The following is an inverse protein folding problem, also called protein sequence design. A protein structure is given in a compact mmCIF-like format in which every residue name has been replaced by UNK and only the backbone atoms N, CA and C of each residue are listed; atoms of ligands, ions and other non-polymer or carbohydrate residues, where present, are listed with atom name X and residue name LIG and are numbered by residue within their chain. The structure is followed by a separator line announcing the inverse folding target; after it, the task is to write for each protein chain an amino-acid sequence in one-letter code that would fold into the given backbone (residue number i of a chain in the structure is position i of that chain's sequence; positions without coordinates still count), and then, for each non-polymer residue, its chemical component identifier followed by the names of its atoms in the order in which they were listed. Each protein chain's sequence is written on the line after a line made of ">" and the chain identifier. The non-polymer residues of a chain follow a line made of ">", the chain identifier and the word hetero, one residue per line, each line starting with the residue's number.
data_IF_251165445030
#
_entry.id   IF_251165445030
#
_cell.length_a   1.000
_cell.length_b   1.000
_cell.length_c   1.000
_cell.angle_alpha   90.00
_cell.angle_beta   90.00
_cell.angle_gamma   90.00
#
_symmetry.space_group_name_H-M   'P 1'
#
loop_
_entity.id
_entity.type
_entity.pdbx_description
1 polymer ?
#
# COMPACT_ATOMS: atom_id res chain seq x y z
N UNK A 1 -30.20 -74.12 38.32
CA UNK A 1 -31.03 -74.18 37.17
C UNK A 1 -32.66 -72.81 37.15
N UNK A 2 -32.33 -71.57 36.74
CA UNK A 2 -31.90 -71.00 35.63
C UNK A 2 -31.79 -69.39 35.88
N UNK A 3 -31.05 -68.55 36.00
CA UNK A 3 -30.89 -66.95 36.16
C UNK A 3 -31.61 -66.48 34.56
N UNK A 4 -32.33 -65.54 35.30
CA UNK A 4 -33.23 -64.75 34.10
C UNK A 4 -31.84 -63.27 33.58
N UNK A 5 -31.24 -63.38 32.73
CA UNK A 5 -30.17 -62.48 32.14
C UNK A 5 -30.11 -61.20 32.08
N UNK A 6 -29.02 -60.45 31.96
CA UNK A 6 -29.15 -59.25 31.74
C UNK A 6 -29.43 -58.95 30.45
N UNK A 7 -30.38 -57.99 30.22
CA UNK A 7 -30.74 -56.95 28.80
C UNK A 7 -30.29 -56.11 29.04
N UNK A 8 -29.54 -55.13 28.59
CA UNK A 8 -28.62 -53.79 28.59
C UNK A 8 -29.94 -53.19 27.31
N UNK A 9 -30.02 -51.86 28.12
CA UNK A 9 -30.36 -50.64 27.26
C UNK A 9 -29.81 -49.40 27.51
N UNK A 10 -28.95 -49.18 27.95
CA UNK A 10 -29.20 -47.61 28.62
C UNK A 10 -28.81 -46.55 26.93
N UNK A 11 -30.06 -46.01 26.93
CA UNK A 11 -30.59 -45.00 25.94
C UNK A 11 -29.52 -43.84 25.88
N UNK A 12 -28.45 -43.86 25.27
CA UNK A 12 -27.88 -42.52 25.11
C UNK A 12 -28.64 -41.84 24.23
N UNK A 13 -29.07 -40.92 25.17
CA UNK A 13 -29.58 -39.38 23.90
C UNK A 13 -28.12 -38.63 23.34
N UNK A 14 -27.57 -38.72 22.52
CA UNK A 14 -27.05 -38.24 21.58
C UNK A 14 -27.75 -36.67 20.88
N UNK A 15 -27.10 -35.90 22.41
CA UNK A 15 -27.36 -34.68 21.68
C UNK A 15 -26.26 -34.31 20.69
N UNK A 16 -26.71 -33.87 19.83
CA UNK A 16 -26.13 -33.22 18.44
C UNK A 16 -26.14 -31.89 18.89
N UNK A 17 -25.01 -31.32 19.17
CA UNK A 17 -24.63 -30.27 19.51
C UNK A 17 -24.26 -29.46 17.67
N UNK A 18 -25.24 -29.35 17.51
CA UNK A 18 -24.64 -27.91 16.25
C UNK A 18 -24.22 -27.26 16.36
N UNK A 19 -22.42 -27.54 16.32
CA UNK A 19 -21.51 -26.22 16.27
C UNK A 19 -22.02 -24.83 15.28
N UNK A 20 -22.65 -24.58 15.32
CA UNK A 20 -22.25 -23.09 14.22
C UNK A 20 -21.27 -22.72 14.23
N UNK A 21 -20.42 -22.96 13.49
CA UNK A 21 -19.13 -21.82 13.17
C UNK A 21 -19.44 -20.91 12.44
N UNK A 22 -19.76 -19.96 13.46
CA UNK A 22 -19.50 -18.32 12.79
C UNK A 22 -18.46 -18.51 12.10
N UNK A 23 -18.77 -18.18 10.61
CA UNK A 23 -17.68 -18.14 9.61
C UNK A 23 -16.75 -16.54 9.59
N UNK A 24 -15.72 -16.27 10.81
CA UNK A 24 -16.09 -14.91 10.81
C UNK A 24 -15.05 -14.34 9.50
N UNK A 25 -15.23 -14.00 8.36
CA UNK A 25 -14.68 -13.33 7.27
C UNK A 25 -13.82 -12.29 8.02
N UNK A 26 -12.23 -12.71 7.81
CA UNK A 26 -11.28 -11.62 8.85
C UNK A 26 -11.35 -10.98 7.94
N UNK A 27 -11.83 -9.25 7.32
CA UNK A 27 -11.52 -8.20 6.67
C UNK A 27 -10.23 -8.19 6.73
N UNK A 28 -9.45 -8.37 5.59
CA UNK A 28 -8.13 -8.08 5.10
C UNK A 28 -8.27 -6.80 5.11
N UNK A 29 -6.95 -5.96 6.35
CA UNK A 29 -6.78 -4.55 6.02
C UNK A 29 -6.22 -4.33 4.61
N UNK A 30 -6.42 -3.15 3.99
CA UNK A 30 -5.87 -2.64 2.63
C UNK A 30 -5.45 -1.23 3.12
N UNK A 31 -4.36 -1.21 2.76
CA UNK A 31 -3.44 0.09 3.12
C UNK A 31 -3.40 0.89 1.99
N UNK A 32 -3.68 1.88 1.94
CA UNK A 32 -3.17 3.21 0.92
C UNK A 32 -1.76 3.48 1.18
N UNK A 33 -1.16 3.10 0.43
CA UNK A 33 0.43 3.72 0.12
C UNK A 33 0.88 5.40 -0.16
N UNK A 34 0.63 5.99 0.23
CA UNK A 34 1.56 7.46 -0.79
C UNK A 34 2.86 8.19 -0.20
N UNK A 35 3.08 7.79 -1.55
CA UNK A 35 4.75 8.91 -1.57
C UNK A 35 4.67 10.43 -2.08
N UNK A 36 4.89 11.06 -1.46
CA UNK A 36 4.82 12.48 -2.04
C UNK A 36 6.68 13.02 -2.14
N UNK A 37 6.50 14.04 -3.22
CA UNK A 37 7.51 15.04 -3.64
C UNK A 37 7.06 16.40 -2.74
N UNK A 38 7.93 17.18 -2.13
CA UNK A 38 8.09 18.30 -1.29
C UNK A 38 9.08 18.95 -2.00
N UNK A 39 8.34 20.46 -3.23
CA UNK A 39 9.72 20.46 -3.77
C UNK A 39 10.33 21.69 -2.89
N UNK A 40 11.66 21.73 -2.86
CA UNK A 40 13.07 22.29 -1.90
C UNK A 40 13.71 22.92 -3.30
N UNK A 41 13.07 23.14 -4.41
CA UNK A 41 14.36 23.26 -5.98
C UNK A 41 14.38 25.07 -5.59
N UNK A 42 13.00 25.59 -5.03
CA UNK A 42 13.21 27.08 -5.22
C UNK A 42 12.43 27.48 -6.42
N UNK A 43 12.27 26.78 -7.54
CA UNK A 43 11.31 27.44 -8.86
C UNK A 43 10.34 26.49 -8.62
N UNK A 44 9.09 26.76 -9.37
CA UNK A 44 8.15 26.08 -9.74
C UNK A 44 8.55 24.60 -10.47
N UNK A 45 8.06 23.39 -10.27
CA UNK A 45 8.58 21.99 -11.53
C UNK A 45 6.91 21.93 -11.92
N UNK A 46 7.35 21.63 -13.51
CA UNK A 46 6.24 20.30 -14.14
C UNK A 46 6.43 19.26 -13.72
N UNK A 47 5.47 18.74 -12.95
CA UNK A 47 6.13 16.71 -13.02
C UNK A 47 5.00 16.37 -13.94
N UNK A 48 5.43 15.50 -14.59
CA UNK A 48 4.45 14.13 -15.78
C UNK A 48 5.08 12.71 -15.04
N UNK A 49 3.55 11.79 -14.49
CA UNK A 49 3.89 10.95 -14.33
C UNK A 49 3.20 9.70 -14.94
N UNK A 50 3.58 8.69 -14.88
CA UNK A 50 3.02 7.26 -15.11
C UNK A 50 3.53 6.05 -14.46
N UNK A 51 2.37 5.52 -14.47
CA UNK A 51 2.55 4.51 -13.61
C UNK A 51 2.83 4.41 -12.36
N UNK A 52 2.18 5.42 -11.75
CA UNK A 52 2.29 5.85 -10.33
C UNK A 52 1.38 5.40 -9.33
N UNK A 53 0.57 4.25 -9.62
CA UNK A 53 -0.41 3.75 -9.13
C UNK A 53 -0.48 2.07 -9.69
N UNK A 54 -0.98 1.33 -8.84
CA UNK A 54 -1.03 -0.04 -9.47
C UNK A 54 -2.75 -0.18 -9.25
N UNK A 55 -3.51 0.36 -9.40
CA UNK A 55 -5.20 0.12 -9.10
C UNK A 55 -5.47 1.93 -10.07
N UNK A 56 -4.86 2.97 -10.59
CA UNK A 56 -5.25 4.10 -11.48
C UNK A 56 -3.84 4.18 -12.15
N UNK A 57 -3.93 3.85 -13.84
CA UNK A 57 -2.41 3.85 -14.07
C UNK A 57 -2.31 4.89 -15.08
N UNK A 58 -3.26 5.60 -15.20
CA UNK A 58 -3.30 6.89 -16.33
C UNK A 58 -2.28 8.09 -15.76
N UNK A 59 -1.49 8.20 -17.33
CA UNK A 59 -0.38 9.58 -16.91
C UNK A 59 -1.33 10.69 -16.77
N UNK A 60 -0.15 11.58 -15.85
CA UNK A 60 -1.11 12.86 -15.26
C UNK A 60 -0.19 13.55 -14.97
N UNK A 61 -0.19 15.18 -15.38
CA UNK A 61 0.98 16.00 -15.36
C UNK A 61 -0.24 17.26 -14.06
N UNK A 62 1.41 17.77 -13.42
CA UNK A 62 1.02 18.67 -12.24
C UNK A 62 1.93 19.70 -12.48
N UNK A 63 1.63 20.87 -11.71
CA UNK A 63 2.52 21.93 -11.28
C UNK A 63 2.74 22.15 -9.84
N UNK A 64 4.06 21.48 -9.50
CA UNK A 64 4.10 22.02 -7.96
C UNK A 64 5.27 23.18 -7.82
N UNK A 65 4.72 23.88 -6.97
CA UNK A 65 5.24 25.33 -6.41
C UNK A 65 6.37 25.15 -5.26
N UNK A 66 7.12 25.98 -5.35
CA UNK A 66 7.91 26.07 -3.92
C UNK A 66 7.56 25.52 -2.87
N UNK A 67 7.84 24.64 -2.14
CA UNK A 67 7.08 24.06 -0.48
C UNK A 67 6.13 23.75 -0.60
N UNK A 68 5.55 23.62 -2.18
CA UNK A 68 4.05 22.53 -2.18
C UNK A 68 4.80 20.85 -1.83
N UNK A 69 3.68 20.16 -1.62
CA UNK A 69 3.91 18.68 -1.81
C UNK A 69 2.75 18.16 -2.35
N UNK A 70 3.07 17.30 -3.37
CA UNK A 70 1.96 16.54 -3.65
C UNK A 70 2.35 15.29 -4.10
N UNK A 71 1.72 14.20 -4.31
CA UNK A 71 1.56 12.35 -3.94
C UNK A 71 2.19 12.59 -5.81
N UNK A 72 3.38 11.87 -5.73
CA UNK A 72 4.13 11.03 -6.96
C UNK A 72 3.77 9.65 -7.07
N UNK A 73 3.15 9.03 -6.17
CA UNK A 73 2.53 7.75 -6.26
C UNK A 73 1.24 7.27 -5.03
N UNK A 74 0.86 6.53 -5.35
CA UNK A 74 -0.23 6.04 -4.60
C UNK A 74 -0.69 4.29 -4.76
N UNK A 75 -0.10 3.39 -3.65
CA UNK A 75 -0.35 2.22 -4.18
C UNK A 75 -1.45 1.33 -3.47
N UNK A 76 -2.05 0.65 -3.45
CA UNK A 76 -2.91 0.12 -2.40
C UNK A 76 -2.41 -1.72 -1.84
N UNK A 77 -2.75 -1.98 -0.95
CA UNK A 77 -1.95 -3.28 -0.43
C UNK A 77 -2.46 -4.10 1.00
N UNK A 78 -2.26 -5.02 0.77
CA UNK A 78 -2.72 -5.96 1.61
C UNK A 78 -1.68 -6.37 3.00
N UNK A 79 -0.82 -5.54 2.95
CA UNK A 79 0.47 -5.68 3.87
C UNK A 79 1.74 -5.66 3.54
N UNK A 80 1.88 -5.85 1.64
CA UNK A 80 3.37 -5.62 1.46
C UNK A 80 3.91 -4.05 1.76
N UNK A 81 5.15 -3.92 1.33
CA UNK A 81 6.13 -2.50 1.63
C UNK A 81 5.67 -1.83 0.21
N UNK A 82 5.73 0.02 0.28
CA UNK A 82 5.66 0.36 -0.57
C UNK A 82 6.82 0.20 -1.87
N UNK A 83 8.16 -0.06 -1.56
CA UNK A 83 8.92 -0.74 -2.80
C UNK A 83 8.72 -1.36 -3.43
N UNK A 84 7.73 -2.90 -3.28
CA UNK A 84 7.51 -3.92 -4.32
C UNK A 84 6.07 -3.26 -4.75
N UNK A 85 5.40 -2.77 -4.74
CA UNK A 85 4.24 -1.63 -5.43
C UNK A 85 5.01 -0.98 -6.39
N UNK A 86 5.53 -0.14 -6.59
CA UNK A 86 6.48 0.46 -7.53
C UNK A 86 6.27 -0.34 -9.11
N UNK A 87 5.88 -0.09 -9.69
CA UNK A 87 6.08 -0.35 -11.01
C UNK A 87 7.36 -0.55 -11.66
N UNK A 88 8.05 -1.61 -12.48
CA UNK A 88 9.32 -1.13 -12.81
C UNK A 88 8.85 -0.54 -14.20
N UNK A 89 7.83 -0.07 -14.99
CA UNK A 89 7.42 0.91 -15.29
C UNK A 89 7.04 2.21 -15.05
N UNK A 90 7.80 2.47 -13.50
CA UNK A 90 7.09 4.06 -13.35
C UNK A 90 8.15 4.73 -13.45
N UNK A 91 7.39 6.21 -14.33
CA UNK A 91 8.12 7.27 -14.80
C UNK A 91 7.91 8.31 -14.11
N UNK A 92 8.59 9.05 -13.67
CA UNK A 92 8.22 10.48 -13.37
C UNK A 92 9.51 11.67 -14.03
N UNK A 93 8.85 12.37 -15.00
CA UNK A 93 9.53 13.21 -15.45
C UNK A 93 9.78 15.05 -15.02
N UNK A 94 10.73 15.38 -14.02
CA UNK A 94 11.03 16.52 -13.38
C UNK A 94 11.11 17.69 -14.23
N UNK A 95 10.60 18.57 -14.70
CA UNK A 95 11.20 20.11 -15.39
C UNK A 95 11.23 21.34 -14.72
N UNK A 96 12.00 22.29 -14.51
CA UNK A 96 12.47 23.26 -14.13
C UNK A 96 11.97 24.53 -14.80
N UNK A 97 12.78 25.49 -14.95
CA UNK A 97 12.62 26.58 -15.88
C UNK A 97 13.70 26.37 -17.11
N UNK A 98 15.01 25.94 -16.16
CA UNK A 98 16.45 25.46 -17.26
C UNK A 98 16.44 24.19 -17.20
N UNK A 99 15.82 22.98 -16.53
CA UNK A 99 16.48 21.80 -16.82
C UNK A 99 15.17 20.54 -16.55
N UNK A 100 15.88 19.57 -17.00
CA UNK A 100 14.79 18.43 -16.57
C UNK A 100 15.17 17.23 -15.91
N UNK A 101 15.16 16.81 -15.31
CA UNK A 101 15.31 15.63 -14.40
C UNK A 101 14.06 14.07 -14.50
N UNK A 102 14.53 12.98 -15.10
CA UNK A 102 13.57 11.78 -14.99
C UNK A 102 14.14 10.90 -13.61
N UNK A 103 13.24 10.71 -12.94
CA UNK A 103 13.41 9.54 -11.55
C UNK A 103 12.47 8.29 -12.52
N UNK A 104 13.24 6.69 -12.61
CA UNK A 104 12.76 6.10 -12.86
C UNK A 104 12.30 5.01 -11.70
N UNK A 105 11.57 3.91 -11.52
CA UNK A 105 11.63 2.93 -10.45
C UNK A 105 12.44 3.07 -9.43
N UNK A 106 13.75 2.22 -10.04
CA UNK A 106 14.66 2.15 -8.88
C UNK A 106 15.38 3.19 -8.23
N UNK A 107 15.10 4.19 -8.92
CA UNK A 107 15.72 5.97 -8.14
C UNK A 107 14.79 6.22 -7.03
N UNK A 108 13.08 6.21 -7.41
CA UNK A 108 11.95 6.07 -6.14
C UNK A 108 12.20 4.69 -5.35
N UNK A 109 12.41 3.81 -5.44
CA UNK A 109 12.57 2.85 -4.58
C UNK A 109 13.60 3.00 -3.67
N UNK A 110 14.66 3.21 -4.03
CA UNK A 110 15.74 4.08 -3.35
C UNK A 110 15.78 4.96 -2.30
N UNK A 111 15.17 5.80 -2.41
CA UNK A 111 14.54 6.81 -2.10
C UNK A 111 13.48 6.36 -0.98
N UNK A 112 12.56 5.66 -1.37
CA UNK A 112 11.66 4.83 -0.49
C UNK A 112 11.96 4.64 0.85
N UNK A 113 13.10 3.51 0.55
CA UNK A 113 13.85 2.79 1.59
C UNK A 113 14.52 3.51 2.73
N UNK A 114 14.93 4.56 2.11
CA UNK A 114 15.62 5.82 3.04
C UNK A 114 14.65 6.53 3.89
N UNK A 115 13.78 6.38 3.30
CA UNK A 115 12.74 7.39 4.27
C UNK A 115 12.06 6.95 5.40
N UNK A 116 11.87 7.38 6.20
CA UNK A 116 11.36 7.19 7.85
C UNK A 116 9.37 7.50 7.27
N UNK A 117 8.98 6.11 7.02
CA UNK A 117 7.49 6.13 6.67
C UNK A 117 6.55 6.47 8.04
N UNK A 118 5.72 6.96 7.66
CA UNK A 118 4.40 7.61 8.30
C UNK A 118 3.32 6.74 8.76
N UNK A 119 2.95 6.57 9.18
CA UNK A 119 1.21 5.52 9.51
C UNK A 119 0.36 5.81 10.08
N UNK A 120 -0.79 6.21 9.61
CA UNK A 120 -1.98 6.73 10.61
C UNK A 120 -3.21 5.67 9.61
N UNK A 121 -3.68 4.97 10.80
CA UNK A 121 -4.90 4.31 10.41
C UNK A 121 -4.54 3.34 9.49
N UNK A 122 -4.74 3.13 8.47
CA UNK A 122 -4.41 2.35 6.78
C UNK A 122 -3.49 3.17 5.56
N UNK A 123 -3.21 4.38 6.47
CA UNK A 123 -2.88 5.28 5.08
C UNK A 123 -1.21 4.90 5.47
N UNK A 124 -0.11 5.13 5.23
CA UNK A 124 1.38 5.13 5.37
C UNK A 124 1.58 5.93 3.60
N UNK A 125 2.73 6.77 4.53
CA UNK A 125 3.45 7.52 3.29
C UNK A 125 4.71 7.82 3.78
N UNK A 126 5.48 8.02 2.47
CA UNK A 126 6.95 8.60 2.34
C UNK A 126 6.69 9.97 2.10
N UNK A 127 7.81 10.89 2.72
CA UNK A 127 7.64 12.11 1.81
C UNK A 127 8.93 12.31 1.86
N UNK A 128 9.34 12.44 0.32
CA UNK A 128 10.97 13.09 -0.35
C UNK A 128 10.91 14.72 -0.28
N UNK A 129 11.71 14.88 0.57
CA UNK A 129 12.06 15.94 0.91
C UNK A 129 13.21 16.92 0.45
N UNK A 130 14.53 15.98 -0.37
CA UNK A 130 15.97 16.43 -0.61
C UNK A 130 15.82 16.57 -1.93
N UNK A 131 16.75 18.01 -2.32
CA UNK A 131 17.34 18.16 -3.48
C UNK A 131 17.59 17.38 -4.36
N UNK A 132 17.60 16.28 -3.87
CA UNK A 132 18.26 14.83 -5.08
C UNK A 132 17.11 14.75 -6.34
N UNK A 133 16.12 15.14 -5.97
CA UNK A 133 15.22 14.95 -6.95
C UNK A 133 14.66 16.56 -7.52
N UNK A 134 15.84 17.54 -7.51
CA UNK A 134 15.49 18.40 -8.11
C UNK A 134 16.22 18.74 -9.42
N UNK A 135 16.06 19.33 -10.95
CA UNK A 135 17.08 19.33 -11.78
C UNK A 135 17.91 20.12 -12.14
#
# INVERSE_FOLDING_TARGET
>A
MKLPGMISMSRWTGSFAVVVSSITSAAQQVYRNDVYLLNTCGVPLELTLANDSNYDDQPRSLTLNPNQRSSIGNYQSFGEDVSGQISDQYSLSIKSPTAMKSIDAQTLRNAVTSIKKTEEKAVRSWTIDTGAFCP
#
